data_IF_967839684197
#
_entry.id   IF_967839684197
#
_cell.length_a   1.000
_cell.length_b   1.000
_cell.length_c   1.000
_cell.angle_alpha   90.00
_cell.angle_beta   90.00
_cell.angle_gamma   90.00
#
_symmetry.space_group_name_H-M   'P 1'
#
loop_
_entity.id
_entity.type
_entity.pdbx_description
1 polymer ?
#
# COMPACT_ATOMS: atom_id res chain seq x y z
N UNK A 1 19.60 -61.49 9.73
CA UNK A 1 17.99 -60.81 10.23
C UNK A 1 18.63 -58.93 10.62
N UNK A 2 18.41 -58.23 9.49
CA UNK A 2 18.75 -56.61 9.27
C UNK A 2 17.46 -56.22 9.74
N UNK A 3 17.35 -55.69 10.79
CA UNK A 3 16.08 -55.11 11.37
C UNK A 3 15.86 -53.58 10.65
N UNK A 4 14.57 -53.94 10.02
CA UNK A 4 14.11 -52.70 9.46
C UNK A 4 13.50 -51.63 10.73
N UNK A 5 14.32 -50.17 10.19
CA UNK A 5 14.40 -49.97 11.58
C UNK A 5 12.60 -48.52 11.04
N UNK A 6 11.60 -48.87 11.11
CA UNK A 6 10.70 -48.09 10.73
C UNK A 6 10.71 -46.49 11.56
N UNK A 7 11.53 -45.45 10.64
CA UNK A 7 11.38 -44.22 10.86
C UNK A 7 9.99 -43.71 10.86
N UNK A 8 9.34 -43.60 12.37
CA UNK A 8 7.75 -43.21 12.25
C UNK A 8 8.21 -41.47 11.83
N UNK A 9 7.43 -41.55 10.44
CA UNK A 9 7.58 -39.70 9.87
C UNK A 9 6.76 -38.67 10.96
N UNK A 10 7.64 -38.18 11.79
CA UNK A 10 7.01 -37.37 13.18
C UNK A 10 5.96 -35.88 12.53
N UNK A 11 5.07 -36.18 12.32
CA UNK A 11 3.99 -35.02 11.69
C UNK A 11 4.54 -33.93 12.35
N UNK A 12 5.13 -33.16 11.39
CA UNK A 12 5.46 -31.58 11.85
C UNK A 12 4.22 -30.61 12.13
N UNK A 13 4.05 -30.36 13.23
CA UNK A 13 2.58 -29.68 13.24
C UNK A 13 2.50 -28.68 12.50
N UNK A 14 1.63 -28.51 12.16
CA UNK A 14 0.74 -27.54 11.42
C UNK A 14 1.21 -26.28 11.90
N UNK A 15 1.74 -25.70 11.25
CA UNK A 15 2.21 -23.94 11.44
C UNK A 15 0.81 -23.50 11.64
N UNK A 16 0.35 -23.01 12.78
CA UNK A 16 -1.13 -22.18 13.11
C UNK A 16 -1.09 -21.14 11.90
N UNK A 17 -2.23 -21.01 11.44
CA UNK A 17 -2.20 -20.03 10.47
C UNK A 17 -1.95 -18.76 11.20
N UNK A 18 -1.28 -17.64 10.83
CA UNK A 18 -1.50 -16.12 11.28
C UNK A 18 -2.47 -15.68 11.69
N UNK A 19 -3.08 -15.60 12.30
CA UNK A 19 -4.06 -14.81 12.98
C UNK A 19 -4.14 -13.35 12.25
N UNK A 20 -5.19 -13.16 11.81
CA UNK A 20 -5.20 -11.83 10.52
C UNK A 20 -5.79 -11.07 11.63
N UNK A 21 -5.16 -10.09 11.29
CA UNK A 21 -5.40 -8.80 12.25
C UNK A 21 -6.61 -8.06 12.01
N UNK A 22 -7.94 -8.60 11.57
CA UNK A 22 -8.93 -7.83 11.44
C UNK A 22 -8.82 -5.62 11.87
N UNK A 23 -7.83 -5.22 12.22
CA UNK A 23 -7.88 -4.13 12.64
C UNK A 23 -6.99 -3.65 11.64
N UNK A 24 -6.06 -4.75 10.91
CA UNK A 24 -5.20 -3.88 10.23
C UNK A 24 -5.71 -3.52 8.83
N UNK A 25 -6.59 -4.36 8.51
CA UNK A 25 -7.78 -4.39 7.31
C UNK A 25 -8.46 -3.23 7.35
N UNK A 26 -9.13 -2.96 8.93
CA UNK A 26 -10.05 -1.77 8.75
C UNK A 26 -9.22 -0.26 8.81
N UNK A 27 -7.87 -0.19 9.17
CA UNK A 27 -6.80 1.00 9.04
C UNK A 27 -6.64 1.28 7.66
N UNK A 28 -6.13 0.17 7.00
CA UNK A 28 -6.13 0.14 5.72
C UNK A 28 -7.45 0.70 4.58
N UNK A 29 -9.15 0.56 5.36
CA UNK A 29 -9.93 0.91 4.39
C UNK A 29 -10.13 2.02 5.22
N UNK A 30 -9.75 2.64 5.98
CA UNK A 30 -9.66 4.03 6.44
C UNK A 30 -8.63 4.92 6.03
N UNK A 31 -7.51 4.56 5.60
CA UNK A 31 -6.45 5.27 4.92
C UNK A 31 -7.34 5.51 3.55
N UNK A 32 -7.85 4.48 2.97
CA UNK A 32 -8.19 4.29 1.64
C UNK A 32 -9.22 5.36 1.22
N UNK A 33 -10.35 5.41 2.37
CA UNK A 33 -11.45 5.64 2.44
C UNK A 33 -10.79 7.42 2.71
N UNK A 34 -10.00 7.96 3.20
CA UNK A 34 -9.74 9.58 3.47
C UNK A 34 -8.71 9.69 1.99
N UNK A 35 -8.08 9.04 1.37
CA UNK A 35 -7.66 9.40 0.20
C UNK A 35 -8.93 9.37 -0.93
N UNK A 36 -9.58 8.55 -0.94
CA UNK A 36 -10.47 8.91 -2.04
C UNK A 36 -11.08 9.86 -1.58
N UNK A 37 -11.46 10.78 -0.50
CA UNK A 37 -11.98 11.88 0.21
C UNK A 37 -11.32 12.88 -0.44
N UNK A 38 -10.27 12.88 -0.20
CA UNK A 38 -9.48 13.70 -0.82
C UNK A 38 -9.03 14.52 -2.02
N UNK A 39 -9.00 13.10 -2.60
CA UNK A 39 -9.54 13.42 -4.18
C UNK A 39 -10.66 14.02 -5.00
N UNK A 40 -11.62 13.16 -3.86
CA UNK A 40 -13.18 13.78 -4.49
C UNK A 40 -13.24 15.39 -4.24
N UNK A 41 -12.66 15.76 -3.50
CA UNK A 41 -12.65 17.63 -2.87
C UNK A 41 -11.81 18.17 -3.90
N UNK A 42 -10.72 17.81 -4.11
CA UNK A 42 -9.72 18.13 -4.64
C UNK A 42 -10.06 18.01 -6.65
N UNK A 43 -10.39 17.06 -6.91
CA UNK A 43 -11.56 17.35 -8.50
C UNK A 43 -12.81 18.30 -8.25
N UNK A 44 -13.17 18.27 -7.56
CA UNK A 44 -14.62 19.17 -7.42
C UNK A 44 -13.88 20.85 -6.99
N UNK A 45 -13.10 21.13 -7.97
CA UNK A 45 -12.06 21.92 -7.48
C UNK A 45 -12.35 23.27 -6.02
N UNK A 46 -12.16 22.07 -4.56
CA UNK A 46 -11.98 22.46 -3.64
C UNK A 46 -10.76 22.28 -2.76
N UNK A 47 -10.62 23.17 -1.97
CA UNK A 47 -9.22 22.90 -0.86
C UNK A 47 -9.36 22.00 0.02
N UNK A 48 -8.79 21.03 0.12
CA UNK A 48 -8.80 19.71 1.48
C UNK A 48 -8.59 20.17 2.58
N UNK A 49 -9.49 19.98 3.48
CA UNK A 49 -9.36 20.46 4.63
C UNK A 49 -7.79 20.23 5.56
N UNK A 50 -7.09 21.10 6.26
CA UNK A 50 -5.95 20.72 7.29
C UNK A 50 -6.25 20.40 8.56
N UNK A 51 -6.63 18.77 8.65
CA UNK A 51 -7.38 17.95 9.48
C UNK A 51 -6.45 18.10 11.04
N UNK A 52 -5.34 17.54 10.87
CA UNK A 52 -4.39 17.53 12.32
C UNK A 52 -2.61 17.17 11.85
N UNK A 53 -2.23 18.03 12.35
CA UNK A 53 -0.68 18.34 12.46
C UNK A 53 -0.56 19.54 11.03
N UNK A 54 -1.77 19.86 10.51
CA UNK A 54 -1.59 20.42 9.14
C UNK A 54 -1.31 19.44 8.31
N UNK A 55 -1.99 18.56 8.00
CA UNK A 55 -1.92 17.35 6.84
C UNK A 55 -3.41 17.44 6.48
N UNK A 56 -3.97 17.44 5.39
CA UNK A 56 -5.04 16.66 4.66
C UNK A 56 -5.60 15.40 4.82
N UNK A 57 -6.64 14.84 4.74
CA UNK A 57 -7.29 13.75 4.46
C UNK A 57 -6.06 12.54 3.93
N UNK A 58 -5.82 13.01 2.31
CA UNK A 58 -5.20 12.11 1.93
C UNK A 58 -3.62 11.71 2.55
N UNK A 59 -2.83 13.10 2.93
CA UNK A 59 -1.80 12.95 2.93
C UNK A 59 -1.55 11.75 4.68
N UNK A 60 -2.97 12.03 5.56
CA UNK A 60 -2.51 11.17 6.33
C UNK A 60 -3.15 9.74 5.76
N UNK A 61 -4.34 9.20 5.17
CA UNK A 61 -4.46 8.48 4.67
C UNK A 61 -3.41 7.31 4.02
N UNK A 62 -2.57 8.19 3.28
CA UNK A 62 -1.40 7.47 2.48
C UNK A 62 -0.34 7.44 3.23
N UNK A 63 -0.35 8.17 4.97
CA UNK A 63 1.03 7.85 5.83
C UNK A 63 0.64 6.80 6.56
N UNK A 64 -1.13 6.30 6.89
CA UNK A 64 -1.65 5.04 7.69
C UNK A 64 -0.91 4.29 6.78
N UNK A 65 -1.52 4.07 5.67
CA UNK A 65 -0.58 3.22 4.60
C UNK A 65 0.18 2.42 4.61
N UNK A 66 1.16 3.32 3.90
CA UNK A 66 2.73 2.92 4.21
C UNK A 66 3.41 2.65 5.52
N UNK A 67 2.86 3.03 6.81
CA UNK A 67 3.20 2.48 8.21
C UNK A 67 2.40 1.24 8.46
N UNK A 68 1.59 1.04 7.83
CA UNK A 68 0.66 -0.61 7.79
C UNK A 68 1.77 -1.44 6.77
N UNK A 69 2.22 -0.85 5.77
CA UNK A 69 3.08 -1.51 4.57
C UNK A 69 4.09 -1.85 5.01
N UNK A 70 4.97 -1.18 6.05
CA UNK A 70 6.43 -1.27 6.55
C UNK A 70 6.13 -1.87 7.72
N UNK A 71 5.28 -2.00 8.40
CA UNK A 71 5.00 -3.10 9.75
C UNK A 71 4.28 -4.13 9.15
N UNK A 72 3.79 -4.52 7.94
CA UNK A 72 3.92 -5.68 7.65
C UNK A 72 5.04 -6.43 7.15
N UNK A 73 6.10 -5.54 6.18
CA UNK A 73 7.30 -5.70 5.60
C UNK A 73 8.24 -6.50 6.44
N UNK A 74 8.32 -6.20 8.02
CA UNK A 74 8.67 -6.57 8.74
C UNK A 74 8.67 -8.01 9.40
N UNK A 75 7.34 -8.02 9.46
CA UNK A 75 6.69 -9.29 10.15
C UNK A 75 6.76 -10.38 9.04
N UNK A 76 6.25 -10.01 7.90
CA UNK A 76 6.37 -11.21 6.96
C UNK A 76 7.57 -12.22 6.90
N UNK A 77 7.29 -13.26 7.06
CA UNK A 77 7.95 -14.46 7.09
C UNK A 77 9.58 -14.46 6.65
N UNK A 78 10.27 -14.80 7.45
CA UNK A 78 11.99 -15.20 7.06
C UNK A 78 12.38 -15.43 6.21
N UNK A 79 11.97 -14.95 5.15
CA UNK A 79 12.67 -15.79 3.57
C UNK A 79 13.47 -15.32 2.84
N UNK A 80 14.22 -15.36 1.67
CA UNK A 80 15.06 -14.72 1.30
C UNK A 80 14.56 -13.66 0.62
N UNK A 81 15.16 -12.17 0.41
CA UNK A 81 14.38 -10.82 0.18
C UNK A 81 14.50 -10.52 -0.72
N UNK A 82 14.81 -11.56 -1.88
CA UNK A 82 13.89 -11.26 -3.25
C UNK A 82 13.03 -12.18 -3.42
N UNK A 83 12.90 -13.42 -3.21
CA UNK A 83 11.47 -13.75 -2.93
C UNK A 83 10.24 -13.27 -2.75
N UNK A 84 10.87 -12.97 -1.00
CA UNK A 84 9.90 -11.90 -0.66
C UNK A 84 9.51 -10.65 -1.63
N UNK A 85 10.39 -9.83 -2.51
CA UNK A 85 10.11 -8.81 -2.99
C UNK A 85 9.55 -9.03 -4.05
N UNK A 86 9.53 -10.04 -4.62
CA UNK A 86 9.25 -10.95 -6.05
C UNK A 86 7.41 -11.49 -6.19
N UNK A 87 7.28 -11.74 -4.74
CA UNK A 87 6.00 -11.97 -3.89
C UNK A 87 4.87 -10.75 -4.09
N UNK A 88 5.77 -9.58 -3.60
CA UNK A 88 4.68 -8.67 -3.49
C UNK A 88 4.78 -7.96 -4.88
N UNK A 89 6.00 -7.99 -5.92
CA UNK A 89 6.19 -7.60 -6.35
C UNK A 89 4.60 -7.91 -7.63
N UNK A 90 4.93 -9.31 -8.24
CA UNK A 90 3.76 -10.04 -8.56
C UNK A 90 2.08 -9.83 -8.59
N UNK A 91 2.09 -9.03 -6.78
CA UNK A 91 0.69 -9.43 -6.45
C UNK A 91 0.42 -7.46 -6.71
N UNK A 92 1.11 -6.97 -6.84
CA UNK A 92 1.16 -5.31 -7.09
C UNK A 92 1.02 -5.13 -8.79
N UNK A 93 1.98 -5.91 -9.77
CA UNK A 93 1.85 -5.17 -11.19
C UNK A 93 0.73 -5.73 -11.79
N UNK A 94 0.36 -6.77 -11.14
CA UNK A 94 -0.89 -7.23 -12.04
C UNK A 94 -1.98 -6.66 -12.46
N UNK A 95 -2.60 -6.68 -11.25
CA UNK A 95 -3.77 -5.11 -11.48
C UNK A 95 -3.44 -3.96 -11.93
N UNK A 96 -2.03 -3.47 -11.52
CA UNK A 96 -1.78 -2.08 -11.76
C UNK A 96 -1.63 -2.17 -13.41
N UNK A 97 -1.16 -2.97 -14.10
CA UNK A 97 -0.95 -3.01 -15.59
C UNK A 97 -2.16 -2.61 -16.22
N UNK A 98 -2.94 -3.61 -15.99
CA UNK A 98 -4.62 -3.69 -16.36
C UNK A 98 -5.58 -2.62 -16.01
N UNK A 99 -5.08 -1.99 -15.07
CA UNK A 99 -5.35 -0.61 -14.65
C UNK A 99 -4.63 0.72 -15.69
N UNK A 100 -3.26 0.34 -15.61
CA UNK A 100 -2.53 1.82 -16.21
C UNK A 100 -2.83 1.55 -17.90
N UNK A 101 -2.90 0.63 -18.17
CA UNK A 101 -3.63 0.08 -20.03
C UNK A 101 -4.68 0.70 -20.27
N UNK A 102 -5.75 0.47 -19.10
CA UNK A 102 -7.09 1.04 -19.27
C UNK A 102 -7.09 2.36 -19.60
N UNK A 103 -6.23 3.13 -18.26
CA UNK A 103 -6.17 4.64 -18.24
C UNK A 103 -5.60 4.96 -19.73
N UNK A 104 -4.44 4.48 -19.89
CA UNK A 104 -3.69 5.23 -21.13
C UNK A 104 -4.13 5.07 -22.88
N UNK A 105 -5.59 3.84 -22.80
CA UNK A 105 -5.92 3.49 -23.72
C UNK A 105 -7.53 4.60 -23.99
N UNK A 106 -7.44 5.16 -22.84
CA UNK A 106 -8.71 6.05 -22.30
C UNK A 106 -7.73 7.27 -22.80
N UNK A 107 -6.96 7.66 -21.82
CA UNK A 107 -6.31 9.05 -22.69
C UNK A 107 -5.72 8.92 -23.91
N UNK A 108 -5.45 8.24 -24.83
CA UNK A 108 -5.64 7.60 -26.24
C UNK A 108 -6.67 8.31 -26.97
N UNK A 109 -7.61 7.33 -26.64
CA UNK A 109 -9.19 7.56 -27.22
C UNK A 109 -9.69 9.44 -27.08
N UNK A 110 -9.51 9.80 -26.05
CA UNK A 110 -10.20 10.87 -25.68
C UNK A 110 -9.38 12.25 -25.59
N UNK A 111 -7.95 12.06 -25.88
CA UNK A 111 -7.24 12.75 -26.61
C UNK A 111 -6.53 14.04 -25.24
N UNK A 112 -6.75 13.30 -24.12
CA UNK A 112 -6.74 14.71 -23.04
C UNK A 112 -5.57 14.87 -22.41
N UNK A 113 -3.66 14.50 -22.90
CA UNK A 113 -2.97 14.53 -22.67
C UNK A 113 -2.06 14.04 -23.53
N UNK A 114 -0.64 14.54 -24.15
CA UNK A 114 -0.20 13.79 -24.73
C UNK A 114 0.96 13.00 -23.55
N UNK A 115 1.21 11.51 -24.20
CA UNK A 115 1.66 10.75 -24.03
C UNK A 115 2.84 10.25 -24.57
N UNK A 116 3.91 10.80 -24.44
CA UNK A 116 5.16 9.78 -25.42
C UNK A 116 5.34 8.79 -25.19
N UNK A 117 6.32 7.82 -25.79
CA UNK A 117 6.42 6.48 -25.28
C UNK A 117 7.30 6.48 -24.04
N UNK A 118 8.20 7.47 -23.71
CA UNK A 118 8.53 7.63 -22.24
C UNK A 118 8.26 7.21 -21.46
N UNK A 119 7.04 8.34 -21.42
CA UNK A 119 5.82 8.60 -20.19
C UNK A 119 5.09 6.92 -20.16
N UNK A 120 4.95 6.53 -20.99
CA UNK A 120 4.16 5.00 -21.55
C UNK A 120 5.02 3.99 -20.85
N UNK A 121 6.02 3.91 -20.81
CA UNK A 121 7.41 2.87 -20.28
C UNK A 121 7.11 3.31 -19.13
N UNK A 122 7.40 4.46 -18.16
CA UNK A 122 7.92 5.10 -17.12
C UNK A 122 6.23 4.27 -16.12
N UNK A 123 5.01 5.16 -16.71
CA UNK A 123 3.87 4.28 -16.09
C UNK A 123 3.72 2.82 -16.11
N UNK A 124 3.66 2.02 -17.35
CA UNK A 124 3.97 0.94 -17.00
C UNK A 124 5.02 0.15 -16.30
N UNK A 125 6.28 0.48 -15.67
CA UNK A 125 7.01 0.19 -15.21
C UNK A 125 7.23 0.69 -13.66
N UNK A 126 5.76 1.14 -13.22
CA UNK A 126 5.83 2.15 -12.34
C UNK A 126 6.64 3.29 -11.59
N UNK A 127 7.88 4.01 -12.58
CA UNK A 127 8.74 4.47 -12.07
C UNK A 127 8.34 6.09 -12.31
N UNK A 128 6.74 6.20 -12.52
CA UNK A 128 6.67 7.92 -13.04
C UNK A 128 6.42 9.02 -12.21
N UNK A 129 6.26 8.22 -10.73
CA UNK A 129 6.33 9.46 -9.84
C UNK A 129 7.87 9.98 -9.69
N UNK A 130 8.92 9.25 -9.79
CA UNK A 130 10.36 9.79 -10.40
C UNK A 130 11.05 10.57 -11.68
N UNK A 131 9.84 10.23 -12.93
CA UNK A 131 11.01 10.48 -13.74
C UNK A 131 9.91 11.67 -14.30
N UNK A 132 8.78 11.89 -14.67
CA UNK A 132 8.03 12.58 -15.16
C UNK A 132 7.47 13.72 -14.31
N UNK A 133 7.56 14.01 -12.96
CA UNK A 133 6.98 14.71 -12.01
C UNK A 133 6.21 15.89 -12.87
N UNK A 134 4.56 15.40 -12.51
CA UNK A 134 3.52 16.01 -12.41
C UNK A 134 3.36 16.36 -14.11
N UNK A 135 4.00 15.58 -14.89
CA UNK A 135 3.59 15.65 -16.30
C UNK A 135 2.75 13.78 -16.12
N UNK A 136 2.33 13.25 -15.42
CA UNK A 136 1.37 11.77 -15.35
C UNK A 136 -0.11 11.98 -16.09
N UNK A 137 -0.23 10.75 -16.89
CA UNK A 137 -1.52 10.88 -17.57
C UNK A 137 -2.50 10.42 -15.93
N UNK A 138 -1.78 9.56 -15.41
CA UNK A 138 -3.03 9.28 -13.66
C UNK A 138 -1.94 9.77 -12.31
N UNK A 139 -2.17 11.51 -12.40
CA UNK A 139 -1.30 11.62 -10.85
C UNK A 139 -1.27 10.79 -10.27
N UNK A 140 -2.53 9.85 -9.30
CA UNK A 140 -2.49 9.34 -8.14
C UNK A 140 -1.09 7.82 -8.42
N UNK A 141 -0.98 7.96 -9.98
CA UNK A 141 0.26 6.45 -10.42
C UNK A 141 1.29 6.76 -9.43
N UNK A 142 1.62 8.20 -9.01
CA UNK A 142 3.14 8.55 -8.27
C UNK A 142 3.07 7.62 -6.60
N UNK A 143 2.25 7.23 -6.03
CA UNK A 143 2.13 6.53 -4.91
C UNK A 143 2.27 4.88 -5.24
N UNK A 144 2.31 4.34 -6.66
CA UNK A 144 2.45 2.74 -6.76
C UNK A 144 4.42 3.54 -6.84
N UNK A 145 4.23 4.14 -7.51
CA UNK A 145 6.18 4.56 -7.74
C UNK A 145 6.82 4.60 -5.97
N UNK A 146 6.10 5.12 -5.43
CA UNK A 146 7.50 5.19 -4.10
C UNK A 146 6.53 3.69 -3.04
N UNK A 147 5.27 3.02 -3.48
CA UNK A 147 5.43 1.78 -2.48
C UNK A 147 6.64 0.93 -3.19
N UNK A 148 6.38 1.03 -4.33
CA UNK A 148 7.85 0.26 -5.18
C UNK A 148 8.87 0.26 -4.81
N UNK A 149 9.30 1.57 -4.40
CA UNK A 149 10.53 2.18 -3.64
C UNK A 149 10.68 1.54 -2.15
N UNK A 150 9.60 2.03 -1.71
CA UNK A 150 9.60 1.32 0.04
C UNK A 150 9.72 0.38 0.14
N UNK A 151 9.12 -0.86 -1.09
CA UNK A 151 9.32 -2.44 -1.01
C UNK A 151 10.82 -3.04 -1.26
N UNK A 152 11.63 -1.53 -2.10
CA UNK A 152 12.93 -2.05 -2.51
C UNK A 152 14.02 -1.99 -1.38
N UNK A 153 13.37 -0.85 -0.23
CA UNK A 153 14.30 -0.26 0.51
C UNK A 153 14.19 -1.75 1.98
N UNK A 154 12.85 -1.90 2.03
CA UNK A 154 12.33 -3.60 2.92
C UNK A 154 13.00 -4.68 2.66
N UNK A 155 13.45 -4.74 1.10
CA UNK A 155 13.96 -5.99 0.69
C UNK A 155 15.73 -6.07 0.79
N UNK A 156 16.61 -4.46 0.69
CA UNK A 156 17.88 -4.02 1.52
C UNK A 156 17.53 -4.50 2.52
N UNK A 157 16.60 -4.09 3.62
CA UNK A 157 16.56 -4.07 5.06
C UNK A 157 16.44 -6.00 5.47
N UNK A 158 15.93 -6.85 4.55
CA UNK A 158 16.11 -7.95 4.77
C UNK A 158 17.19 -8.52 4.24
N UNK A 159 17.85 -8.30 3.43
CA UNK A 159 19.52 -8.29 3.16
C UNK A 159 20.46 -8.05 4.27
N UNK A 160 20.37 -7.10 5.19
CA UNK A 160 20.91 -6.31 6.30
C UNK A 160 20.29 -5.37 7.00
N UNK A 161 19.26 -5.71 8.32
CA UNK A 161 18.58 -5.48 9.03
C UNK A 161 19.98 -3.68 9.76
N UNK A 162 21.10 -3.92 9.69
CA UNK A 162 22.14 -2.63 10.14
C UNK A 162 21.79 -1.30 9.16
N UNK A 163 21.45 -1.88 8.04
CA UNK A 163 21.45 -0.72 7.11
C UNK A 163 20.07 -0.07 7.52
N UNK A 164 19.07 -0.33 8.09
CA UNK A 164 17.66 0.77 8.67
C UNK A 164 17.95 1.73 9.44
N UNK A 165 18.53 1.91 10.48
CA UNK A 165 18.94 3.26 10.73
C UNK A 165 19.55 4.08 9.82
N UNK A 166 20.39 3.79 8.71
CA UNK A 166 21.30 4.56 8.07
C UNK A 166 20.23 4.95 6.94
N UNK A 167 18.90 4.20 5.95
CA UNK A 167 17.70 4.28 5.06
C UNK A 167 17.09 5.55 6.53
N UNK A 168 16.49 5.67 7.85
CA UNK A 168 15.97 6.65 8.32
C UNK A 168 16.81 8.11 8.58
N UNK A 169 18.03 7.67 8.98
CA UNK A 169 18.84 9.15 8.63
C UNK A 169 18.61 9.69 7.07
N UNK A 170 19.28 8.94 6.20
CA UNK A 170 19.23 9.50 4.78
C UNK A 170 17.58 9.72 4.01
N UNK A 171 16.21 9.25 5.06
CA UNK A 171 15.40 9.90 4.46
C UNK A 171 14.84 10.92 5.63
N UNK A 172 15.35 11.43 6.46
CA UNK A 172 15.18 12.29 7.21
C UNK A 172 15.90 13.83 6.57
N UNK A 173 17.18 13.04 6.32
CA UNK A 173 17.91 13.96 5.38
C UNK A 173 17.71 14.74 4.02
N UNK A 174 16.77 13.46 3.29
CA UNK A 174 15.98 13.89 2.32
C UNK A 174 14.93 14.85 1.95
N UNK A 175 13.74 15.22 3.44
CA UNK A 175 13.20 15.42 3.72
C UNK A 175 13.24 17.24 2.96
N UNK A 176 14.19 17.64 3.06
CA UNK A 176 15.06 18.95 2.79
C UNK A 176 14.90 19.19 1.01
N UNK A 177 15.13 18.27 0.44
CA UNK A 177 14.49 18.07 -1.26
C UNK A 177 13.05 18.00 -1.91
N UNK A 178 13.04 16.38 -0.88
CA UNK A 178 11.60 16.10 -1.63
C UNK A 178 10.50 15.53 -0.12
N UNK A 179 10.16 16.74 0.53
CA UNK A 179 9.03 16.44 1.39
C UNK A 179 7.53 15.62 1.52
N UNK A 180 7.75 15.50 0.23
CA UNK A 180 6.23 14.55 -0.30
C UNK A 180 6.68 13.31 -0.57
N UNK A 181 7.68 12.60 -0.51
CA UNK A 181 8.63 11.39 -1.05
C UNK A 181 8.99 10.95 0.18
N UNK A 182 9.75 11.64 0.60
CA UNK A 182 10.64 11.91 2.40
C UNK A 182 9.69 11.70 3.11
N UNK A 183 8.89 12.31 3.69
CA UNK A 183 7.52 12.30 4.80
C UNK A 183 6.97 10.35 4.68
N UNK A 184 6.65 10.33 3.60
CA UNK A 184 5.68 9.18 3.51
C UNK A 184 6.83 7.44 3.28
N UNK A 185 8.25 7.91 3.01
CA UNK A 185 9.18 7.04 3.23
C UNK A 185 9.41 6.79 4.78
N UNK A 186 9.43 7.74 5.55
CA UNK A 186 9.72 8.14 6.72
C UNK A 186 8.73 7.12 7.35
N UNK A 187 7.12 7.66 6.89
CA UNK A 187 6.16 6.73 7.55
C UNK A 187 6.33 4.89 7.58
N UNK A 188 6.48 4.86 6.35
CA UNK A 188 7.02 3.36 6.48
C UNK A 188 8.08 2.72 6.73
N UNK A 189 9.26 3.83 7.15
CA UNK A 189 10.32 3.08 7.82
C UNK A 189 10.17 2.86 9.07
N UNK A 190 8.81 3.58 9.81
CA UNK A 190 8.76 3.60 11.24
C UNK A 190 7.74 2.48 11.35
N UNK A 191 7.56 2.38 10.31
CA UNK A 191 6.18 0.64 10.57
C UNK A 191 7.11 -0.37 10.61
N UNK A 192 8.12 -0.10 9.42
CA UNK A 192 9.35 -1.33 9.26
C UNK A 192 9.86 -1.22 10.61
N UNK A 193 10.47 -0.36 11.40
CA UNK A 193 11.52 -0.33 12.63
C UNK A 193 10.33 -0.79 13.91
N UNK A 194 9.18 -0.79 14.11
CA UNK A 194 8.53 -0.98 14.89
C UNK A 194 8.20 -2.45 14.98
N UNK A 195 8.38 -2.89 13.54
CA UNK A 195 7.46 -4.02 13.39
C UNK A 195 8.73 -5.32 13.56
N UNK A 196 9.91 -4.59 13.79
CA UNK A 196 11.16 -5.72 14.04
C UNK A 196 11.43 -5.90 15.32
N UNK A 197 10.59 -5.03 16.20
CA UNK A 197 11.15 -5.59 17.41
C UNK A 197 10.25 -6.13 17.89
N UNK A 198 8.80 -7.02 17.78
CA UNK A 198 8.02 -7.68 17.83
C UNK A 198 6.73 -7.98 16.92
N UNK A 199 6.11 -9.01 17.11
CA UNK A 199 4.92 -8.93 16.82
C UNK A 199 3.85 -7.80 17.30
N UNK A 200 3.64 -7.22 18.20
CA UNK A 200 3.02 -6.67 18.76
C UNK A 200 4.27 -5.68 19.38
N UNK A 201 4.29 -4.29 18.53
CA UNK A 201 5.06 -3.31 18.88
C UNK A 201 4.64 -2.86 20.73
N UNK A 202 5.90 -2.42 21.22
CA UNK A 202 5.39 -2.15 22.83
C UNK A 202 4.80 -0.87 22.99
N UNK A 203 3.45 -0.88 23.02
CA UNK A 203 2.59 0.74 23.18
C UNK A 203 3.55 1.60 23.61
N UNK A 204 4.26 1.51 25.09
CA UNK A 204 4.90 2.69 25.47
C UNK A 204 5.81 3.60 24.59
N UNK A 205 6.96 2.59 24.05
CA UNK A 205 7.90 2.55 22.35
C UNK A 205 7.24 3.94 21.97
N UNK A 206 6.08 3.16 21.16
CA UNK A 206 5.16 3.63 19.77
C UNK A 206 4.73 5.10 20.60
N UNK A 207 4.05 4.95 21.49
CA UNK A 207 3.49 6.43 22.26
C UNK A 207 4.97 7.44 21.96
N UNK A 208 6.16 6.88 23.08
CA UNK A 208 6.96 7.89 22.45
C UNK A 208 7.54 8.32 21.80
N UNK A 209 7.95 6.93 20.37
CA UNK A 209 8.14 7.85 18.79
C UNK A 209 7.05 8.63 18.26
N UNK A 210 5.96 8.30 18.76
CA UNK A 210 4.61 9.43 17.91
C UNK A 210 4.83 10.96 18.72
N UNK A 211 5.37 10.85 19.97
CA UNK A 211 5.24 12.61 20.64
C UNK A 211 6.42 12.57 20.40
N UNK A 212 7.74 11.88 20.29
CA UNK A 212 8.06 12.82 19.79
C UNK A 212 8.71 13.46 17.80
N UNK A 213 8.13 12.45 17.13
CA UNK A 213 7.99 13.15 15.67
C UNK A 213 7.09 14.41 16.09
N UNK A 214 6.09 14.31 17.30
CA UNK A 214 4.71 15.51 17.12
C UNK A 214 5.92 16.73 17.49
N UNK A 215 6.68 16.79 18.23
CA UNK A 215 7.40 17.68 18.45
C UNK A 215 8.37 18.38 17.69
N UNK A 216 8.96 17.31 16.93
CA UNK A 216 9.75 17.75 15.75
C UNK A 216 9.06 17.78 14.49
N UNK A 217 7.90 18.12 14.30
CA UNK A 217 6.91 18.22 13.34
C UNK A 217 7.13 19.70 13.80
N UNK A 218 7.01 20.78 14.55
CA UNK A 218 7.03 21.63 15.27
C UNK A 218 8.22 22.68 15.22
N UNK A 219 9.29 21.29 16.15
CA UNK A 219 10.91 22.39 15.94
C UNK A 219 11.59 22.00 15.08
N UNK A 220 11.27 21.01 13.95
CA UNK A 220 12.74 20.52 13.01
C UNK A 220 12.00 20.70 11.16
N UNK A 221 10.87 20.19 11.28
CA UNK A 221 10.42 20.13 9.82
C UNK A 221 9.04 19.22 9.69
N UNK A 222 8.09 19.78 9.13
CA UNK A 222 6.55 19.52 9.19
C UNK A 222 5.92 18.21 8.41
N UNK A 223 6.88 17.66 7.76
CA UNK A 223 7.31 16.21 6.94
C UNK A 223 7.35 15.33 8.25
N UNK A 224 7.85 15.38 9.66
CA UNK A 224 7.58 14.23 11.09
C UNK A 224 6.10 14.36 10.93
N UNK A 225 5.13 15.06 10.74
CA UNK A 225 3.67 14.90 10.62
C UNK A 225 3.17 13.65 10.25
N UNK A 226 4.02 13.34 9.09
CA UNK A 226 3.46 11.68 8.65
C UNK A 226 4.15 10.10 9.73
N UNK A 227 5.57 10.81 10.25
CA UNK A 227 5.99 9.49 11.60
C UNK A 227 4.88 9.71 12.30
N UNK A 228 4.22 11.09 12.78
CA UNK A 228 3.63 10.97 14.35
C UNK A 228 2.26 10.04 13.92
N UNK A 229 1.67 10.21 12.21
CA UNK A 229 0.43 9.34 11.96
C UNK A 229 0.57 7.93 11.96
N UNK A 230 1.92 7.76 11.20
CA UNK A 230 2.82 6.58 11.44
C UNK A 230 2.61 5.66 12.57
N UNK A 231 3.13 6.52 13.98
CA UNK A 231 2.59 6.28 15.31
C UNK A 231 1.77 5.94 15.92
N UNK A 232 0.65 6.67 15.42
CA UNK A 232 -0.79 6.16 15.96
C UNK A 232 -1.33 5.27 15.31
N UNK A 233 -1.28 5.28 14.25
CA UNK A 233 -1.91 3.76 13.34
C UNK A 233 -1.29 2.87 13.86
N UNK A 234 -0.18 2.53 14.17
CA UNK A 234 0.80 1.24 14.63
C UNK A 234 0.50 1.33 16.38
N UNK A 235 -0.21 2.34 17.14
CA UNK A 235 -0.61 2.32 18.63
C UNK A 235 -1.99 1.51 18.34
N UNK A 236 -3.03 1.40 17.10
CA UNK A 236 -3.86 1.01 17.11
C UNK A 236 -4.14 -0.18 17.41
N UNK A 237 -2.54 -0.86 16.81
CA UNK A 237 -2.53 -2.42 16.83
C UNK A 237 -2.82 -2.69 18.31
N UNK A 238 -2.66 -2.02 19.13
CA UNK A 238 -2.31 -2.47 20.50
C UNK A 238 -4.18 -2.72 21.60
N UNK A 239 -4.69 -1.80 20.82
CA UNK A 239 -6.42 -1.84 21.15
C UNK A 239 -6.84 -3.17 20.98
N UNK A 240 -7.53 -3.69 22.12
CA UNK A 240 -8.15 -5.39 21.87
C UNK A 240 -9.43 -4.58 20.74
N UNK A 241 -9.45 -5.49 19.63
CA UNK A 241 -10.52 -5.04 19.17
C UNK A 241 -11.41 -6.34 18.71
N UNK A 242 -12.41 -6.60 19.37
CA UNK A 242 -13.24 -7.46 18.58
C UNK A 242 -15.03 -7.26 18.21
N UNK A 243 -14.59 -7.49 16.52
CA UNK A 243 -16.21 -7.72 16.00
C UNK A 243 -16.71 -8.79 15.98
N UNK A 244 -18.04 -8.92 15.91
CA UNK A 244 -18.92 -9.96 15.16
C UNK A 244 -17.94 -10.88 14.24
N UNK A 245 -17.87 -12.07 13.91
CA UNK A 245 -17.42 -12.74 12.82
C UNK A 245 -17.34 -12.28 11.77
N UNK A 246 -18.50 -11.95 11.15
CA UNK A 246 -19.92 -12.01 9.92
C UNK A 246 -18.96 -10.42 9.57
N UNK A 247 -18.44 -8.95 10.54
CA UNK A 247 -18.45 -8.24 10.86
C UNK A 247 -16.57 -8.40 10.21
N UNK A 248 -15.87 -9.28 10.78
CA UNK A 248 -14.76 -9.37 10.43
C UNK A 248 -14.28 -9.86 8.95
N UNK A 249 -15.27 -10.72 8.90
CA UNK A 249 -15.35 -11.59 7.53
C UNK A 249 -15.42 -10.29 6.03
N UNK A 250 -16.27 -9.28 6.22
CA UNK A 250 -16.65 -8.48 5.47
C UNK A 250 -15.60 -7.48 5.40
N UNK A 251 -15.13 -7.01 6.59
CA UNK A 251 -13.76 -5.69 6.67
C UNK A 251 -12.89 -6.95 5.67
N UNK A 252 -12.57 -7.83 6.07
CA UNK A 252 -11.28 -9.03 5.63
C UNK A 252 -11.75 -8.76 4.09
N UNK A 253 -12.70 -9.03 3.38
CA UNK A 253 -13.28 -8.86 1.70
C UNK A 253 -12.98 -7.89 1.48
N UNK A 254 -13.72 -6.47 2.03
CA UNK A 254 -13.41 -5.25 1.06
C UNK A 254 -11.89 -5.34 1.50
N UNK A 255 -11.02 -4.90 2.24
CA UNK A 255 -9.85 -5.16 2.51
C UNK A 255 -8.72 -5.45 1.17
N UNK A 256 -9.49 -6.36 1.02
CA UNK A 256 -8.79 -7.32 -0.59
C UNK A 256 -9.22 -6.32 -1.60
N UNK A 257 -10.12 -5.78 -1.58
CA UNK A 257 -10.57 -4.98 -2.89
C UNK A 257 -9.69 -3.48 -2.82
N UNK A 258 -9.27 -2.94 -1.77
CA UNK A 258 -8.97 -2.06 -1.59
C UNK A 258 -7.78 -1.03 -2.33
N UNK A 259 -6.98 -2.42 -2.81
CA UNK A 259 -5.97 -1.89 -4.07
C UNK A 259 -6.57 -1.92 -5.17
N UNK A 260 -7.56 -2.55 -5.60
CA UNK A 260 -8.19 -2.25 -7.20
C UNK A 260 -9.03 -1.01 -7.19
N UNK A 261 -9.87 -0.81 -5.90
CA UNK A 261 -10.26 0.41 -5.47
C UNK A 261 -9.60 1.52 -5.98
N UNK A 262 -8.28 1.50 -5.03
CA UNK A 262 -7.03 2.59 -5.75
C UNK A 262 -6.75 2.57 -6.95
N UNK A 263 -6.83 1.54 -7.68
CA UNK A 263 -6.40 1.89 -8.73
C UNK A 263 -7.71 2.50 -10.03
N UNK A 264 -8.49 3.01 -9.67
CA UNK A 264 -9.69 2.87 -10.74
C UNK A 264 -10.45 4.18 -10.37
N UNK A 265 -10.64 4.21 -8.66
CA UNK A 265 -11.19 5.81 -8.06
C UNK A 265 -10.71 7.12 -8.73
N UNK A 266 -10.07 7.47 -8.89
CA UNK A 266 -9.72 8.81 -9.61
C UNK A 266 -10.61 8.76 -10.88
N UNK A 267 -10.44 7.87 -12.35
CA UNK A 267 -10.95 7.98 -13.14
C UNK A 267 -12.63 7.93 -12.95
N UNK A 268 -12.71 7.63 -12.25
CA UNK A 268 -14.51 7.08 -12.23
C UNK A 268 -14.63 8.97 -11.67
N UNK A 269 -13.98 9.37 -10.56
CA UNK A 269 -14.38 10.53 -9.67
C UNK A 269 -14.28 12.19 -11.13
N UNK A 270 -13.16 11.88 -11.83
CA UNK A 270 -12.84 12.93 -13.13
C UNK A 270 -13.80 12.34 -14.08
N UNK A 271 -14.61 11.36 -14.25
CA UNK A 271 -15.74 11.01 -15.39
C UNK A 271 -17.34 11.52 -14.57
N UNK A 272 -17.09 11.60 -13.08
CA UNK A 272 -18.77 11.62 -12.92
C UNK A 272 -18.77 13.16 -12.48
N UNK A 273 -17.35 13.98 -12.04
CA UNK A 273 -17.50 15.30 -12.30
C UNK A 273 -17.52 15.80 -13.42
N UNK A 274 -17.05 15.15 -14.80
CA UNK A 274 -17.57 15.53 -16.29
C UNK A 274 -19.52 15.54 -16.57
N UNK A 275 -19.68 14.56 -15.54
CA UNK A 275 -21.57 15.04 -15.81
C UNK A 275 -21.72 15.77 -15.10
N UNK A 276 -21.24 16.39 -13.71
CA UNK A 276 -21.50 16.73 -12.92
C UNK A 276 -20.69 18.15 -11.92
N UNK A 277 -20.38 18.96 -12.79
CA UNK A 277 -19.33 19.74 -12.29
C UNK A 277 -19.22 20.24 -11.21
N UNK A 278 -18.44 20.12 -10.38
CA UNK A 278 -18.05 20.53 -8.66
C UNK A 278 -19.37 20.16 -7.85
N UNK A 279 -20.21 19.61 -8.44
CA UNK A 279 -21.07 18.91 -7.13
C UNK A 279 -20.62 17.66 -6.51
N UNK A 280 -19.84 18.19 -5.69
CA UNK A 280 -19.09 17.11 -4.49
C UNK A 280 -20.38 15.93 -4.37
N UNK A 281 -21.27 16.27 -4.04
CA UNK A 281 -22.07 14.82 -3.57
C UNK A 281 -22.71 14.07 -5.14
N UNK A 282 -23.10 14.41 -6.18
CA UNK A 282 -23.33 13.58 -6.73
C UNK A 282 -21.83 13.08 -7.45
N UNK A 283 -20.42 13.76 -7.28
CA UNK A 283 -19.23 13.20 -8.18
C UNK A 283 -19.40 11.98 -6.89
N UNK A 284 -19.52 12.19 -5.71
CA UNK A 284 -18.75 11.18 -4.40
C UNK A 284 -20.11 9.64 -4.57
N UNK A 285 -20.91 10.46 -4.98
CA UNK A 285 -22.40 8.61 -5.03
C UNK A 285 -21.97 8.34 -6.39
N UNK A 286 -21.86 8.94 -7.66
CA UNK A 286 -21.81 8.23 -8.74
C UNK A 286 -20.05 7.46 -8.80
N UNK A 287 -19.40 8.47 -8.41
CA UNK A 287 -17.63 8.05 -8.69
C UNK A 287 -17.38 7.08 -7.84
N UNK A 288 -17.75 6.88 -6.27
CA UNK A 288 -17.57 5.86 -5.77
C UNK A 288 -18.49 4.45 -6.00
N UNK A 289 -20.03 4.46 -6.57
CA UNK A 289 -20.32 3.45 -6.90
C UNK A 289 -19.51 2.42 -8.12
N UNK A 290 -18.79 3.95 -9.60
CA UNK A 290 -18.36 3.32 -10.35
C UNK A 290 -16.75 2.82 -10.21
N UNK A 291 -16.69 3.33 -9.12
CA UNK A 291 -15.29 3.09 -8.61
C UNK A 291 -15.00 1.71 -8.25
N UNK A 292 -16.52 1.21 -7.33
CA UNK A 292 -16.60 -0.27 -6.40
C UNK A 292 -16.92 -1.13 -7.61
N UNK A 293 -18.07 -0.99 -8.65
CA UNK A 293 -17.77 -1.57 -9.78
C UNK A 293 -16.58 -1.85 -10.42
N UNK A 294 -15.88 -0.75 -10.78
CA UNK A 294 -14.79 -1.01 -11.74
C UNK A 294 -13.65 -2.09 -10.80
N UNK A 295 -13.55 -1.92 -9.41
CA UNK A 295 -12.45 -2.63 -8.47
C UNK A 295 -13.39 -4.12 -8.69
N UNK A 296 -14.25 -3.94 -8.86
CA UNK A 296 -15.16 -5.47 -8.81
C UNK A 296 -14.45 -6.37 -10.44
N UNK A 297 -14.55 -5.60 -11.18
CA UNK A 297 -14.38 -6.07 -12.50
C UNK A 297 -12.90 -6.11 -12.50
N UNK A 298 -12.15 -5.36 -11.83
CA UNK A 298 -10.52 -5.46 -12.00
C UNK A 298 -10.19 -6.61 -11.13
N UNK A 299 -10.31 -6.92 -9.95
CA UNK A 299 -9.99 -8.19 -9.48
C UNK A 299 -10.54 -9.36 -10.23
N UNK A 300 -11.79 -9.46 -10.59
CA UNK A 300 -12.28 -10.60 -11.65
C UNK A 300 -11.40 -11.09 -12.69
N UNK A 301 -10.66 -9.79 -13.86
CA UNK A 301 -9.92 -9.71 -14.32
C UNK A 301 -8.69 -10.29 -13.99
N UNK A 302 -8.57 -9.87 -12.91
CA UNK A 302 -6.68 -10.48 -11.90
C UNK A 302 -7.37 -12.00 -12.18
N UNK A 303 -8.02 -12.23 -11.36
CA UNK A 303 -8.13 -13.40 -11.03
C UNK A 303 -8.42 -14.34 -12.28
N UNK A 304 -9.08 -14.20 -13.64
CA UNK A 304 -8.90 -14.90 -14.35
C UNK A 304 -7.34 -15.11 -14.89
N UNK A 305 -6.73 -14.01 -15.38
CA UNK A 305 -4.94 -13.92 -15.89
C UNK A 305 -4.27 -14.72 -14.60
N UNK A 306 -4.42 -14.66 -13.93
CA UNK A 306 -3.62 -15.28 -12.76
C UNK A 306 -3.66 -17.03 -12.80
N UNK A 307 -5.35 -17.66 -13.02
CA UNK A 307 -5.58 -18.72 -13.23
C UNK A 307 -5.08 -19.21 -14.85
N UNK A 308 -5.15 -18.55 -15.47
CA UNK A 308 -4.50 -18.70 -16.82
C UNK A 308 -2.79 -19.23 -17.22
N UNK A 309 -2.06 -17.92 -16.35
CA UNK A 309 -0.73 -18.08 -16.13
C UNK A 309 -0.46 -19.05 -14.95
N UNK A 310 -0.88 -19.62 -14.04
CA UNK A 310 -0.90 -20.71 -13.69
C UNK A 310 -0.91 -21.99 -14.44
N UNK A 311 -1.65 -22.04 -15.53
CA UNK A 311 -1.58 -23.43 -16.41
C UNK A 311 -1.00 -23.54 -17.27
N UNK A 312 -0.40 -22.13 -17.46
CA UNK A 312 1.04 -22.29 -18.63
C UNK A 312 2.22 -23.20 -17.83
N UNK A 313 2.65 -22.44 -16.36
CA UNK A 313 3.59 -22.69 -15.28
C UNK A 313 3.12 -24.31 -14.53
N UNK A 314 2.96 -25.53 -15.39
CA UNK A 314 1.85 -26.75 -14.43
C UNK A 314 3.24 -26.48 -13.30
N UNK A 315 3.14 -26.31 -12.64
CA UNK A 315 4.32 -26.20 -10.92
C UNK A 315 5.01 -27.82 -11.54
N UNK A 316 6.24 -28.26 -11.85
CA UNK A 316 6.50 -28.88 -11.79
C UNK A 316 6.67 -29.28 -10.28
N UNK A 317 5.65 -29.99 -9.75
CA UNK A 317 5.66 -31.29 -8.77
C UNK A 317 6.90 -31.58 -8.58
N UNK A 318 8.24 -30.91 -7.56
CA UNK A 318 8.98 -31.66 -7.50
C UNK A 318 8.85 -32.88 -7.52
N UNK A 319 9.65 -34.01 -7.67
CA UNK A 319 9.38 -35.23 -7.99
C UNK A 319 10.66 -35.23 -6.78
N UNK A 320 10.20 -35.37 -5.67
CA UNK A 320 10.61 -35.33 -4.69
C UNK A 320 10.37 -36.91 -4.12
N UNK A 321 10.69 -38.06 -5.38
CA UNK A 321 10.44 -39.53 -4.95
C UNK A 321 11.95 -40.10 -5.21
N UNK A 322 13.33 -40.12 -4.52
CA UNK A 322 13.98 -41.15 -4.54
C UNK A 322 14.84 -40.44 -3.18
#
# INVERSE_FOLDING_TARGET
MKASRTETVTDKPLAKPIERLVWLDAARLGAMGLVALQHIITICDREPPKVLLGLDPGQIGVAIFFAISGLLAAQGQQGHAVRWLSKRLSRIYLPYWIAVTGVLSANYIVQYKPAPLSLVIAELAGVVGWTHRGDIVGVYFWFVSLLLFCYLLAAVVKLDRRVLPLLVVASIVWLWWDEGFAANTLAFLTGLSLGQLGKRPSPLLTVGVALAAAVLTFTVHPGFACVTIAGIAILSTAIPFSLPEHTEAVIAKLSELSYHFYLVHVPFYLAADKLFPNALLPVFLLGTTGAVIGAAVLYVMETYLRKGLASLYPSRRTVESV
#
